data_IF_013129129304
#
_entry.id   IF_013129129304
#
_cell.length_a   1.000
_cell.length_b   1.000
_cell.length_c   1.000
_cell.angle_alpha   90.00
_cell.angle_beta   90.00
_cell.angle_gamma   90.00
#
_symmetry.space_group_name_H-M   'P 1'
#
loop_
_entity.id
_entity.type
_entity.pdbx_description
1 polymer ?
#
# COMPACT_ATOMS: atom_id res chain seq x y z
N UNK A 1 -10.59 -23.36 -2.93
CA UNK A 1 -11.78 -24.38 -2.38
C UNK A 1 -11.35 -25.63 -3.25
N UNK A 2 -11.34 -25.53 -4.95
CA UNK A 2 -11.17 -26.37 -5.84
C UNK A 2 -9.83 -27.25 -6.11
N UNK A 3 -8.92 -26.19 -5.96
CA UNK A 3 -7.37 -26.65 -5.70
C UNK A 3 -7.07 -27.18 -4.07
N UNK A 4 -7.81 -27.18 -3.61
CA UNK A 4 -8.09 -27.96 -2.11
C UNK A 4 -8.91 -28.77 -1.51
N UNK A 5 -9.74 -29.40 -2.90
CA UNK A 5 -10.54 -30.31 -3.39
C UNK A 5 -11.91 -30.32 -2.32
N UNK A 6 -12.17 -29.15 -1.97
CA UNK A 6 -13.39 -29.04 -1.33
C UNK A 6 -14.80 -28.27 -2.12
N UNK A 7 -14.40 -28.82 -3.10
CA UNK A 7 -15.38 -28.35 -4.58
C UNK A 7 -15.01 -29.14 -5.81
N UNK A 8 -16.29 -29.26 -6.56
CA UNK A 8 -15.68 -29.74 -7.90
C UNK A 8 -15.56 -28.49 -9.00
N UNK A 9 -14.47 -29.17 -9.59
CA UNK A 9 -14.32 -27.75 -11.01
C UNK A 9 -15.44 -27.27 -11.07
N UNK A 10 -15.32 -25.91 -11.62
CA UNK A 10 -16.40 -25.03 -12.05
C UNK A 10 -15.25 -24.03 -13.23
N UNK A 11 -16.57 -23.61 -14.03
CA UNK A 11 -15.88 -22.76 -15.33
C UNK A 11 -15.79 -21.46 -15.20
N UNK A 12 -15.60 -20.02 -15.45
CA UNK A 12 -16.41 -18.97 -15.64
C UNK A 12 -15.28 -17.92 -16.28
N UNK A 13 -15.98 -16.94 -16.64
CA UNK A 13 -15.01 -16.36 -17.78
C UNK A 13 -13.98 -15.42 -17.32
N UNK A 14 -12.50 -15.51 -17.87
CA UNK A 14 -11.41 -14.96 -17.10
C UNK A 14 -11.13 -15.32 -15.75
N UNK A 15 -11.48 -16.67 -15.84
CA UNK A 15 -11.15 -17.51 -14.60
C UNK A 15 -9.63 -17.50 -14.00
N UNK A 16 -8.69 -18.20 -15.64
CA UNK A 16 -7.25 -18.24 -14.94
C UNK A 16 -6.62 -16.67 -14.86
N UNK A 17 -6.88 -15.87 -15.17
CA UNK A 17 -6.71 -14.56 -14.65
C UNK A 17 -6.94 -14.15 -13.07
N UNK A 18 -8.23 -14.31 -12.60
CA UNK A 18 -8.84 -14.05 -11.43
C UNK A 18 -7.83 -14.76 -10.33
N UNK A 19 -8.10 -16.42 -10.72
CA UNK A 19 -7.26 -17.07 -9.53
C UNK A 19 -6.19 -16.77 -9.51
N UNK A 20 -5.19 -16.37 -10.62
CA UNK A 20 -4.14 -15.57 -10.21
C UNK A 20 -3.64 -14.89 -9.68
N UNK A 21 -5.06 -13.74 -9.26
CA UNK A 21 -4.72 -12.55 -8.60
C UNK A 21 -5.34 -12.70 -6.43
N UNK A 22 -5.98 -14.21 -6.67
CA UNK A 22 -6.21 -14.17 -5.48
C UNK A 22 -4.73 -14.50 -3.98
N UNK A 23 -4.34 -14.33 -4.29
CA UNK A 23 -2.75 -14.65 -3.72
C UNK A 23 -2.47 -12.94 -3.22
N UNK A 24 -3.19 -12.32 -3.55
CA UNK A 24 -3.06 -10.73 -3.02
C UNK A 24 -3.78 -10.46 -2.43
N UNK A 25 -5.12 -11.30 -2.22
CA UNK A 25 -5.60 -11.19 -0.99
C UNK A 25 -5.10 -11.41 0.75
N UNK A 26 -4.30 -12.19 0.15
CA UNK A 26 -3.79 -12.82 1.16
C UNK A 26 -3.19 -12.03 2.63
N UNK A 27 -2.53 -10.87 2.08
CA UNK A 27 -2.01 -10.00 2.78
C UNK A 27 -2.67 -8.51 3.17
N UNK A 28 -4.20 -8.85 2.72
CA UNK A 28 -5.07 -7.50 3.36
C UNK A 28 -5.52 -8.24 5.13
N UNK A 29 -5.22 -6.89 5.84
CA UNK A 29 -4.96 -7.16 7.38
C UNK A 29 -5.38 -5.95 7.79
N UNK A 30 -6.37 -5.36 7.42
CA UNK A 30 -6.81 -3.94 8.02
C UNK A 30 -8.41 -4.31 7.95
N UNK A 31 -8.28 -4.22 9.46
CA UNK A 31 -9.91 -4.81 9.62
C UNK A 31 -11.08 -4.06 9.79
N UNK A 32 -11.05 -2.28 9.38
CA UNK A 32 -11.94 -2.04 8.98
C UNK A 32 -12.09 -2.19 7.30
N UNK A 33 -11.28 -2.33 6.31
CA UNK A 33 -11.47 -2.73 5.14
C UNK A 33 -11.76 -4.12 5.34
N UNK A 34 -11.43 -5.16 5.95
CA UNK A 34 -11.70 -6.56 5.99
C UNK A 34 -13.32 -6.73 6.06
N UNK A 35 -13.74 -6.11 7.11
CA UNK A 35 -15.27 -6.34 7.92
C UNK A 35 -16.03 -5.07 6.77
N UNK A 36 -15.84 -4.17 6.32
CA UNK A 36 -16.26 -3.87 4.69
C UNK A 36 -16.52 -4.57 3.53
N UNK A 37 -15.61 -4.85 2.79
CA UNK A 37 -15.43 -6.03 2.18
C UNK A 37 -16.52 -7.26 2.03
N UNK A 38 -16.10 -7.64 3.29
CA UNK A 38 -17.25 -9.21 3.61
C UNK A 38 -18.59 -8.22 3.65
N UNK A 39 -19.03 -7.60 4.22
CA UNK A 39 -20.50 -6.68 4.38
C UNK A 39 -20.33 -6.67 2.95
N UNK A 40 -20.20 -5.76 2.43
CA UNK A 40 -20.31 -5.37 0.75
C UNK A 40 -20.55 -6.77 -0.03
N UNK A 41 -19.79 -7.45 -0.29
CA UNK A 41 -19.77 -9.02 -0.74
C UNK A 41 -20.89 -9.83 -0.52
N UNK A 42 -21.13 -9.75 0.53
CA UNK A 42 -22.38 -10.18 0.92
C UNK A 42 -23.44 -10.02 0.54
N UNK A 43 -23.94 -8.85 0.16
CA UNK A 43 -25.12 -7.83 0.08
C UNK A 43 -25.50 -6.91 1.17
N UNK A 44 -24.81 -7.22 2.20
CA UNK A 44 -25.22 -6.45 3.80
C UNK A 44 -24.80 -4.90 3.62
N UNK A 45 -24.02 -4.46 3.12
CA UNK A 45 -23.61 -3.22 2.57
C UNK A 45 -23.37 -2.42 1.48
N UNK A 46 -24.07 -1.77 1.80
CA UNK A 46 -23.95 -0.65 0.26
C UNK A 46 -23.02 0.29 0.45
N UNK A 47 -22.60 1.13 -0.31
CA UNK A 47 -21.29 2.51 -0.63
C UNK A 47 -21.93 3.86 0.22
N UNK A 48 -21.54 4.42 1.05
CA UNK A 48 -22.65 5.39 1.44
C UNK A 48 -21.44 7.21 1.80
N UNK A 49 -20.09 6.23 1.84
CA UNK A 49 -19.33 7.72 2.09
C UNK A 49 -17.99 7.71 1.07
N UNK A 50 -17.17 8.24 0.97
CA UNK A 50 -16.30 8.86 0.12
C UNK A 50 -15.03 7.81 0.27
N UNK A 51 -14.81 7.28 1.90
CA UNK A 51 -13.95 6.17 2.02
C UNK A 51 -14.38 4.86 1.71
N UNK A 52 -15.52 4.64 1.92
CA UNK A 52 -16.01 3.10 1.49
C UNK A 52 -15.73 3.05 0.19
N UNK A 53 -15.81 4.42 -0.66
CA UNK A 53 -15.71 4.40 -2.10
C UNK A 53 -14.38 4.31 -2.70
N UNK A 54 -13.23 4.64 -1.83
CA UNK A 54 -11.99 4.18 -1.54
C UNK A 54 -11.68 2.87 -1.91
N UNK A 55 -12.22 2.28 -0.34
CA UNK A 55 -12.50 0.74 -0.23
C UNK A 55 -12.96 0.22 -1.53
N UNK A 56 -13.38 0.33 -2.16
CA UNK A 56 -13.92 -0.32 -3.60
C UNK A 56 -13.21 -0.10 -4.57
N UNK A 57 -12.31 1.08 -4.58
CA UNK A 57 -11.37 1.24 -5.73
C UNK A 57 -10.05 0.31 -5.13
N UNK A 58 -9.97 0.32 -4.09
CA UNK A 58 -8.90 -0.60 -3.55
C UNK A 58 -8.89 -2.10 -3.93
N UNK A 59 -9.72 -2.29 -3.46
CA UNK A 59 -10.73 -3.88 -3.92
C UNK A 59 -10.54 -4.32 -5.50
N UNK A 60 -11.05 -2.99 -6.32
CA UNK A 60 -10.93 -3.29 -8.24
C UNK A 60 -9.11 -3.57 -7.86
N UNK A 61 -8.38 -2.52 -7.43
CA UNK A 61 -7.10 -2.69 -7.91
C UNK A 61 -6.38 -3.95 -7.31
N UNK A 62 -6.83 -4.62 -6.54
CA UNK A 62 -6.12 -5.93 -5.92
C UNK A 62 -6.45 -7.18 -7.19
N UNK A 63 -7.03 -6.86 -8.14
CA UNK A 63 -7.78 -7.66 -9.03
C UNK A 63 -6.93 -7.03 -10.49
N UNK A 64 -7.00 -5.83 -10.60
CA UNK A 64 -6.81 -5.69 -11.80
C UNK A 64 -5.38 -4.25 -12.01
N UNK A 65 -5.00 -4.28 -12.61
CA UNK A 65 -3.68 -3.23 -12.88
C UNK A 65 -3.44 -2.09 -13.88
N UNK A 66 -5.15 -1.49 -14.43
CA UNK A 66 -5.73 -0.46 -15.01
C UNK A 66 -6.40 0.05 -14.79
N UNK A 67 -7.15 1.39 -15.14
CA UNK A 67 -8.29 1.74 -15.34
C UNK A 67 -9.12 0.73 -16.00
N UNK A 68 -10.62 0.87 -15.45
CA UNK A 68 -12.10 0.19 -16.29
C UNK A 68 -12.04 -0.14 -17.42
N UNK A 69 -11.86 0.98 -18.27
CA UNK A 69 -12.39 1.37 -19.71
C UNK A 69 -10.64 0.62 -20.65
N UNK A 70 -9.71 0.10 -19.82
CA UNK A 70 -8.55 -0.57 -20.36
C UNK A 70 -8.78 -2.51 -19.99
N UNK A 71 -9.38 -2.28 -19.38
CA UNK A 71 -9.64 -4.03 -18.96
C UNK A 71 -11.40 -4.21 -20.12
N UNK A 72 -12.12 -3.21 -20.12
CA UNK A 72 -13.26 -3.95 -21.27
C UNK A 72 -14.30 -3.08 -20.29
N UNK A 73 -14.01 -2.02 -19.07
CA UNK A 73 -15.05 -1.87 -18.40
C UNK A 73 -15.47 -0.80 -18.51
N UNK A 74 -17.14 0.00 -18.31
CA UNK A 74 -17.16 1.41 -18.51
C UNK A 74 -17.22 2.04 -16.99
N UNK A 75 -16.87 1.44 -15.88
CA UNK A 75 -16.92 1.78 -14.36
C UNK A 75 -15.95 0.59 -13.39
N UNK A 76 -15.77 1.29 -12.93
CA UNK A 76 -15.12 0.29 -11.40
C UNK A 76 -16.20 -0.74 -10.92
N UNK A 77 -17.31 -0.29 -10.82
CA UNK A 77 -18.45 -1.11 -10.07
C UNK A 77 -18.84 -2.45 -10.80
N UNK A 78 -18.67 -2.18 -12.52
CA UNK A 78 -18.62 -3.01 -13.53
C UNK A 78 -17.74 -4.12 -13.23
N UNK A 79 -16.20 -3.54 -13.08
CA UNK A 79 -15.42 -4.69 -13.09
C UNK A 79 -15.18 -5.40 -10.91
N UNK A 80 -15.84 -4.37 -10.40
CA UNK A 80 -16.36 -5.43 -9.43
C UNK A 80 -17.39 -6.44 -9.33
N UNK A 81 -18.28 -6.17 -10.74
CA UNK A 81 -19.83 -6.92 -10.28
C UNK A 81 -19.39 -8.08 -11.16
N UNK A 82 -18.38 -8.08 -12.31
CA UNK A 82 -18.01 -9.11 -12.59
C UNK A 82 -17.22 -10.16 -11.98
N UNK A 83 -16.23 -9.40 -11.37
CA UNK A 83 -15.58 -10.61 -10.45
C UNK A 83 -16.35 -11.42 -9.59
N UNK A 84 -17.41 -10.21 -9.08
CA UNK A 84 -18.76 -11.29 -7.97
C UNK A 84 -19.66 -11.39 -8.75
N UNK A 85 -20.05 -11.97 -9.49
CA UNK A 85 -21.04 -12.85 -10.98
C UNK A 85 -20.68 -13.93 -10.74
N UNK A 86 -19.62 -15.08 -10.47
CA UNK A 86 -19.45 -16.31 -10.14
C UNK A 86 -19.63 -16.06 -8.27
N UNK A 87 -20.46 -16.99 -7.87
CA UNK A 87 -21.03 -17.27 -6.72
C UNK A 87 -19.60 -17.85 -5.87
N UNK A 88 -18.78 -18.84 -6.57
CA UNK A 88 -18.08 -19.89 -5.84
C UNK A 88 -17.23 -18.75 -5.87
N UNK A 89 -17.02 -18.00 -6.86
CA UNK A 89 -15.73 -17.53 -6.68
C UNK A 89 -15.55 -16.14 -5.55
N UNK A 90 -17.16 -15.43 -5.38
CA UNK A 90 -17.33 -14.82 -4.55
C UNK A 90 -17.03 -15.28 -3.23
N UNK A 91 -17.32 -16.57 -3.06
CA UNK A 91 -17.58 -17.24 -1.44
C UNK A 91 -15.94 -17.61 -1.16
N UNK A 92 -15.69 -17.90 -2.20
CA UNK A 92 -13.89 -17.81 -2.05
C UNK A 92 -13.31 -16.67 -1.36
N UNK A 93 -13.84 -15.76 -1.79
CA UNK A 93 -13.32 -14.11 -1.60
C UNK A 93 -13.40 -14.12 -0.14
N UNK A 94 -14.47 -14.29 0.32
CA UNK A 94 -15.15 -14.01 1.92
C UNK A 94 -14.59 -14.79 2.44
N UNK A 95 -14.55 -16.21 1.81
CA UNK A 95 -13.80 -17.17 3.21
C UNK A 95 -12.19 -16.78 3.49
N UNK A 96 -11.62 -16.23 2.24
CA UNK A 96 -10.14 -15.21 2.68
C UNK A 96 -9.90 -14.34 3.47
N UNK A 97 -10.76 -13.33 3.20
CA UNK A 97 -11.17 -12.61 3.67
C UNK A 97 -11.55 -12.48 5.56
N UNK A 98 -12.53 -13.76 6.03
CA UNK A 98 -12.63 -14.06 7.35
C UNK A 98 -11.54 -14.30 7.64
N UNK A 99 -10.80 -15.34 7.00
CA UNK A 99 -9.78 -16.27 7.51
C UNK A 99 -8.94 -15.07 8.22
N UNK A 100 -8.57 -14.18 7.13
CA UNK A 100 -7.21 -12.99 7.60
C UNK A 100 -8.37 -11.86 8.25
N UNK A 101 -9.28 -11.58 8.55
CA UNK A 101 -9.95 -11.11 9.54
C UNK A 101 -9.47 -11.67 11.40
N UNK A 102 -10.24 -12.96 11.34
CA UNK A 102 -9.81 -14.15 12.48
C UNK A 102 -8.49 -13.82 12.88
N UNK A 103 -7.35 -13.81 12.07
CA UNK A 103 -6.44 -14.12 12.15
C UNK A 103 -5.10 -12.75 12.31
N UNK A 104 -5.66 -11.62 12.38
CA UNK A 104 -5.14 -10.54 12.42
C UNK A 104 -4.13 -10.59 14.18
N UNK A 105 -3.35 -10.68 14.38
CA UNK A 105 -2.63 -10.83 15.84
C UNK A 105 -1.85 -9.74 15.91
N UNK A 106 -2.10 -8.24 15.41
CA UNK A 106 -1.29 -7.49 16.04
C UNK A 106 -2.77 -6.02 15.95
N UNK A 107 -2.01 -4.46 16.76
CA UNK A 107 -2.92 -3.84 16.67
C UNK A 107 -3.05 -2.87 15.65
N UNK A 108 -4.15 -2.53 14.77
CA UNK A 108 -4.18 -1.61 13.59
C UNK A 108 -4.82 -0.22 14.24
N UNK A 109 -4.52 0.88 13.59
CA UNK A 109 -5.20 2.06 13.86
C UNK A 109 -5.52 2.97 12.65
N UNK A 110 -6.38 3.51 12.70
CA UNK A 110 -6.58 4.61 11.57
C UNK A 110 -5.66 5.68 11.40
N UNK A 111 -5.83 6.27 10.91
CA UNK A 111 -4.79 6.90 9.80
C UNK A 111 -5.12 8.62 9.94
N UNK A 112 -4.37 9.54 10.17
CA UNK A 112 -5.29 10.60 11.25
C UNK A 112 -5.09 11.93 9.96
N UNK A 113 -5.58 11.52 8.60
CA UNK A 113 -5.04 12.56 7.56
C UNK A 113 -6.76 12.96 7.47
N UNK A 114 -6.55 14.30 7.09
CA UNK A 114 -7.77 15.18 7.33
C UNK A 114 -8.69 15.00 6.14
N UNK A 115 -8.43 13.82 5.31
CA UNK A 115 -9.32 13.41 4.17
C UNK A 115 -9.35 12.11 4.21
N UNK A 116 -10.55 11.76 3.56
CA UNK A 116 -10.87 10.63 3.16
C UNK A 116 -9.34 9.19 2.52
N UNK A 117 -9.34 7.95 3.74
CA UNK A 117 -7.95 7.00 2.98
C UNK A 117 -8.82 5.90 4.13
N UNK A 118 -8.49 5.07 2.82
CA UNK A 118 -8.83 3.96 3.80
C UNK A 118 -7.56 2.93 4.15
N UNK A 119 -6.58 3.49 4.29
CA UNK A 119 -5.59 2.82 5.03
C UNK A 119 -5.05 3.03 6.18
N UNK A 120 -5.00 1.82 7.19
CA UNK A 120 -4.85 1.44 8.62
C UNK A 120 -3.39 1.36 8.53
N UNK A 121 -2.58 1.89 10.42
CA UNK A 121 -1.51 1.67 10.38
C UNK A 121 -1.41 0.43 10.27
N UNK A 122 -0.07 0.30 10.13
CA UNK A 122 0.83 -1.42 10.37
C UNK A 122 0.30 -2.27 9.28
N UNK A 123 -0.97 -1.83 8.94
CA UNK A 123 -1.53 -2.89 7.60
C UNK A 123 -0.39 -2.57 6.70
N UNK A 124 -0.93 -3.92 5.91
CA UNK A 124 0.29 -4.30 4.86
C UNK A 124 -1.15 -4.24 3.24
N UNK A 125 -0.40 -3.07 2.34
CA UNK A 125 -1.05 -3.02 1.05
C UNK A 125 -0.22 -2.71 -0.05
N UNK A 126 -0.31 -3.28 -1.16
CA UNK A 126 -0.09 -3.47 -2.67
C UNK A 126 0.62 -1.50 -2.93
N UNK A 127 1.45 -1.66 -4.11
CA UNK A 127 1.60 -0.39 -4.74
C UNK A 127 -0.13 0.15 -5.32
N UNK A 128 -0.61 -0.70 -6.03
CA UNK A 128 -1.49 -0.83 -6.30
C UNK A 128 -3.24 0.18 -5.59
N UNK A 129 -3.04 -0.68 -4.39
CA UNK A 129 -3.73 -0.49 -3.63
C UNK A 129 -3.48 0.73 -2.50
N UNK A 130 -1.99 1.53 -2.66
CA UNK A 130 -1.79 2.43 -2.22
C UNK A 130 -2.38 3.34 -2.72
N UNK A 131 -1.78 3.55 -4.27
CA UNK A 131 -2.16 4.77 -5.21
C UNK A 131 -4.17 4.64 -5.40
N UNK A 132 -5.03 3.67 -5.27
CA UNK A 132 -5.98 3.62 -5.13
C UNK A 132 -6.60 4.45 -4.09
N UNK A 133 -6.12 3.82 -3.05
CA UNK A 133 -6.43 4.64 -1.22
C UNK A 133 -6.47 6.28 -1.41
N UNK A 134 -5.00 6.58 -1.95
CA UNK A 134 -5.43 8.30 -2.25
C UNK A 134 -5.69 8.76 -3.54
N UNK A 135 -6.48 7.93 -4.17
CA UNK A 135 -7.12 8.09 -5.58
C UNK A 135 -6.45 8.50 -6.65
N UNK A 136 -5.26 8.35 -6.99
CA UNK A 136 -3.92 8.65 -8.00
C UNK A 136 -4.27 7.96 -9.01
N UNK A 137 -5.10 6.26 -8.57
CA UNK A 137 -5.49 5.53 -9.52
C UNK A 137 -6.73 5.54 -9.28
N UNK A 138 -7.73 5.88 -10.26
CA UNK A 138 -9.23 5.74 -10.14
C UNK A 138 -9.73 5.27 -11.43
N UNK A 139 -11.38 5.18 -11.65
CA UNK A 139 -12.38 4.91 -12.57
C UNK A 139 -11.43 5.26 -13.97
N UNK A 140 -10.78 6.76 -14.18
CA UNK A 140 -10.58 7.07 -15.35
C UNK A 140 -9.07 6.93 -15.58
N UNK A 141 -7.98 6.74 -14.47
CA UNK A 141 -6.62 6.83 -15.27
C UNK A 141 -5.68 5.87 -13.92
N UNK A 142 -4.92 4.91 -14.20
CA UNK A 142 -3.69 4.06 -13.44
C UNK A 142 -2.22 4.59 -14.06
N UNK A 143 -2.25 5.81 -14.12
CA UNK A 143 -0.64 6.13 -14.09
C UNK A 143 0.56 5.16 -13.80
N UNK A 144 1.91 5.33 -14.43
CA UNK A 144 2.64 4.12 -14.36
C UNK A 144 3.61 4.87 -12.78
N UNK A 145 3.60 3.93 -12.11
CA UNK A 145 4.60 4.88 -10.87
C UNK A 145 6.17 4.19 -10.39
N UNK A 146 7.08 4.67 -10.86
CA UNK A 146 7.89 4.22 -10.65
C UNK A 146 9.33 4.86 -9.80
N UNK A 147 8.75 6.53 -9.40
CA UNK A 147 9.97 6.91 -8.28
C UNK A 147 9.93 6.63 -6.83
N UNK A 148 9.52 5.26 -6.51
CA UNK A 148 9.59 5.69 -5.00
C UNK A 148 9.17 6.75 -4.00
N UNK A 149 8.69 7.92 -4.20
CA UNK A 149 7.89 8.96 -3.92
C UNK A 149 6.85 9.72 -5.01
N UNK A 150 6.08 10.19 -3.81
CA UNK A 150 5.00 10.66 -4.71
C UNK A 150 4.19 11.41 -4.43
N UNK A 151 4.57 12.51 -4.57
CA UNK A 151 3.63 14.29 -4.05
C UNK A 151 2.34 14.23 -4.73
N UNK A 152 1.21 14.06 -3.73
CA UNK A 152 -0.15 14.36 -4.18
C UNK A 152 -0.40 15.82 -3.56
N UNK A 153 -0.24 16.95 -4.60
CA UNK A 153 -0.34 18.65 -4.64
C UNK A 153 -1.71 18.60 -3.78
N UNK A 154 -2.98 17.94 -4.35
CA UNK A 154 -4.30 18.40 -3.68
C UNK A 154 -4.63 18.11 -2.30
N UNK A 155 -3.50 16.93 -1.74
CA UNK A 155 -3.63 16.64 -0.53
C UNK A 155 -2.53 16.78 0.06
N UNK A 156 -1.43 18.23 -0.19
CA UNK A 156 -0.26 18.56 0.61
C UNK A 156 0.42 17.36 1.49
N UNK A 157 0.68 16.31 0.57
CA UNK A 157 0.95 15.12 0.96
C UNK A 157 2.01 14.21 0.53
N UNK A 158 3.28 13.89 0.62
CA UNK A 158 4.29 13.03 -0.44
C UNK A 158 4.17 11.69 0.52
N UNK A 159 3.63 10.82 -0.40
CA UNK A 159 3.95 9.49 0.01
C UNK A 159 5.36 8.70 -0.28
N UNK A 160 5.73 7.98 0.48
CA UNK A 160 7.31 7.60 0.25
C UNK A 160 6.75 5.64 0.05
N UNK A 161 7.64 5.11 -0.76
CA UNK A 161 8.07 4.13 -0.84
C UNK A 161 8.79 3.15 -0.69
N UNK A 162 9.12 2.80 0.56
CA UNK A 162 10.66 2.66 0.86
C UNK A 162 11.12 0.65 1.01
N UNK A 163 12.13 0.11 -0.18
CA UNK A 163 12.21 -1.33 0.62
C UNK A 163 13.52 -1.30 1.24
N UNK A 164 14.02 -1.81 2.12
CA UNK A 164 14.86 -2.26 2.98
C UNK A 164 15.84 -2.98 2.58
N UNK A 165 15.88 -4.14 2.14
CA UNK A 165 16.41 -5.03 1.43
C UNK A 165 16.53 -4.75 -0.25
N UNK A 166 17.64 -4.28 -0.77
CA UNK A 166 17.62 -3.92 -2.09
C UNK A 166 18.74 -5.38 -2.55
N UNK A 167 18.07 -5.76 -3.38
CA UNK A 167 19.22 -6.74 -4.25
C UNK A 167 20.19 -6.07 -4.94
N UNK A 168 21.00 -6.98 -5.34
CA UNK A 168 22.15 -6.72 -5.79
C UNK A 168 22.04 -6.35 -7.40
N UNK A 169 20.74 -7.33 -8.02
CA UNK A 169 20.35 -7.29 -9.25
C UNK A 169 19.66 -6.53 -9.84
N UNK A 170 18.86 -5.75 -8.78
CA UNK A 170 18.05 -4.70 -9.76
C UNK A 170 18.81 -3.14 -9.69
N UNK A 171 20.04 -3.06 -8.37
CA UNK A 171 20.09 -1.66 -8.59
C UNK A 171 22.12 -1.56 -9.15
N UNK A 172 22.64 -0.45 -9.49
CA UNK A 172 24.11 -0.33 -9.90
C UNK A 172 24.37 0.15 -8.48
N UNK A 173 25.14 -0.90 -8.16
CA UNK A 173 26.70 -0.12 -6.95
C UNK A 173 26.48 1.56 -6.14
N UNK A 174 26.11 2.17 -7.39
CA UNK A 174 26.03 4.03 -7.44
C UNK A 174 24.76 4.13 -6.32
N UNK A 175 23.87 3.17 -5.69
CA UNK A 175 22.63 3.47 -5.58
C UNK A 175 22.04 2.46 -4.35
N UNK A 176 22.86 2.38 -3.55
CA UNK A 176 22.61 1.60 -2.34
C UNK A 176 22.70 2.99 -1.48
N UNK A 177 21.09 3.51 -1.78
CA UNK A 177 20.29 3.98 -0.24
C UNK A 177 20.11 3.42 0.82
N UNK A 178 20.88 4.05 1.82
CA UNK A 178 20.61 3.73 3.26
C UNK A 178 19.21 3.83 3.80
N UNK A 179 18.23 2.88 3.32
CA UNK A 179 16.90 3.25 4.20
C UNK A 179 16.61 2.48 5.64
N UNK A 180 16.83 2.46 6.95
CA UNK A 180 16.36 1.70 7.89
C UNK A 180 15.75 2.61 8.90
N UNK A 181 15.59 1.69 9.74
CA UNK A 181 15.16 2.03 11.09
C UNK A 181 16.23 2.17 12.14
N UNK A 182 16.35 3.62 12.99
CA UNK A 182 17.27 3.56 13.67
C UNK A 182 16.63 3.09 15.48
N UNK A 183 15.33 3.53 15.18
CA UNK A 183 14.99 3.19 16.37
C UNK A 183 13.32 2.65 16.09
N UNK A 184 12.43 2.05 17.15
CA UNK A 184 11.14 2.00 17.24
C UNK A 184 10.35 3.36 16.69
N UNK A 185 11.06 4.54 16.87
CA UNK A 185 10.29 6.14 16.15
C UNK A 185 11.05 6.66 14.80
N UNK A 186 12.63 6.40 14.83
CA UNK A 186 13.46 7.35 14.34
C UNK A 186 13.84 6.27 12.44
N UNK A 187 13.66 7.11 11.75
CA UNK A 187 14.09 6.49 10.30
C UNK A 187 14.77 7.41 9.62
N UNK A 188 15.78 6.27 9.38
CA UNK A 188 16.63 7.24 8.07
C UNK A 188 16.13 6.68 6.46
N UNK A 189 16.19 7.99 5.75
CA UNK A 189 15.65 8.05 4.36
C UNK A 189 16.72 8.62 3.77
N UNK A 190 16.91 8.58 2.42
CA UNK A 190 17.40 8.97 1.85
C UNK A 190 16.73 9.23 0.06
N UNK A 191 17.06 10.81 -0.10
CA UNK A 191 16.31 11.25 -0.97
C UNK A 191 16.94 10.94 -3.04
N UNK A 192 16.36 10.46 -3.83
CA UNK A 192 16.47 10.12 -4.87
C UNK A 192 18.26 11.09 -5.14
N UNK A 193 18.90 10.74 -6.05
CA UNK A 193 20.18 11.05 -6.10
C UNK A 193 20.94 12.92 -6.59
N UNK A 194 19.27 12.90 -7.33
CA UNK A 194 19.39 14.85 -8.14
C UNK A 194 19.12 15.76 -6.93
N UNK A 195 18.19 15.45 -5.80
CA UNK A 195 17.45 16.25 -4.91
C UNK A 195 18.59 16.69 -4.10
N UNK A 196 18.96 18.43 -3.95
CA UNK A 196 19.44 19.24 -3.13
C UNK A 196 18.63 20.02 -2.42
N UNK A 197 19.24 20.15 -1.11
CA UNK A 197 19.00 21.15 -0.25
C UNK A 197 17.85 22.45 -0.73
N UNK A 198 18.49 23.12 -1.90
CA UNK A 198 17.93 24.30 -3.07
C UNK A 198 16.72 23.79 -3.49
N UNK A 199 16.21 22.24 -3.80
CA UNK A 199 15.19 21.86 -4.66
C UNK A 199 13.79 22.20 -3.84
N UNK A 200 13.22 22.62 -4.52
CA UNK A 200 11.62 22.64 -4.36
C UNK A 200 11.12 21.94 -3.29
N UNK A 201 11.72 19.89 -3.46
CA UNK A 201 11.70 18.94 -2.97
C UNK A 201 11.88 18.92 -1.54
N UNK A 202 13.22 19.37 -1.74
CA UNK A 202 13.89 19.52 -0.30
C UNK A 202 13.66 20.62 0.60
N UNK A 203 13.28 21.75 0.13
CA UNK A 203 12.61 22.55 0.83
C UNK A 203 11.18 22.18 1.47
N UNK A 204 10.08 21.49 0.60
CA UNK A 204 9.02 20.70 1.45
C UNK A 204 9.13 19.73 2.56
N UNK A 205 10.13 19.15 2.45
CA UNK A 205 10.57 17.83 3.47
C UNK A 205 10.90 18.88 4.67
N UNK A 206 12.15 19.58 4.25
CA UNK A 206 12.41 20.42 5.58
C UNK A 206 11.58 21.02 6.38
N UNK A 207 10.49 21.96 5.47
CA UNK A 207 9.78 22.91 6.27
C UNK A 207 7.98 22.22 6.57
N UNK A 208 7.86 21.28 6.25
CA UNK A 208 6.82 20.22 5.93
C UNK A 208 6.05 20.74 7.37
N UNK A 209 6.11 20.48 7.98
CA UNK A 209 5.24 21.15 9.45
C UNK A 209 4.96 22.85 9.42
N UNK A 210 5.68 23.58 9.05
CA UNK A 210 5.35 24.97 8.87
C UNK A 210 4.22 24.91 8.06
N UNK A 211 4.75 24.73 6.38
CA UNK A 211 3.76 24.09 5.34
C UNK A 211 2.48 23.59 5.73
N UNK A 212 2.10 23.06 6.38
CA UNK A 212 1.16 22.11 7.06
C UNK A 212 1.18 20.63 6.34
N UNK A 213 2.53 20.67 5.27
CA UNK A 213 2.76 19.42 4.58
C UNK A 213 3.12 18.12 5.19
N UNK A 214 2.42 17.29 5.01
CA UNK A 214 2.61 15.81 5.50
C UNK A 214 3.58 14.95 4.81
N UNK A 215 4.02 13.93 5.54
CA UNK A 215 5.00 12.64 5.11
C UNK A 215 4.58 11.57 5.33
N UNK A 216 4.38 10.32 4.91
CA UNK A 216 3.87 8.95 5.09
C UNK A 216 4.69 8.43 4.44
N UNK A 217 4.95 7.17 5.26
CA UNK A 217 6.31 6.36 4.88
C UNK A 217 5.06 4.70 4.68
N UNK A 218 5.73 4.11 3.71
CA UNK A 218 5.37 2.59 3.21
C UNK A 218 6.63 1.99 3.44
N UNK A 219 6.45 0.96 3.93
CA UNK A 219 8.17 0.27 4.13
C UNK A 219 7.78 -1.45 4.17
N UNK A 220 8.81 -1.56 3.15
CA UNK A 220 9.05 -3.48 3.10
C UNK A 220 10.19 -4.06 3.20
N UNK A 221 10.32 -4.68 3.48
CA UNK A 221 11.38 -5.59 3.60
C UNK A 221 12.30 -6.15 2.52
N UNK A 222 11.67 -6.58 1.58
CA UNK A 222 12.25 -7.05 0.43
C UNK A 222 11.17 -6.29 -1.26
N UNK A 223 11.63 -6.62 -2.55
CA UNK A 223 10.80 -6.24 -3.32
C UNK A 223 9.99 -7.10 -3.71
N UNK A 224 10.55 -9.03 -3.35
CA UNK A 224 9.68 -9.89 -3.68
C UNK A 224 9.64 -10.77 -2.68
N UNK A 225 8.87 -11.88 -2.44
CA UNK A 225 9.10 -12.79 -1.17
C UNK A 225 8.37 -13.99 -1.95
N UNK A 226 8.88 -15.03 -1.77
CA UNK A 226 7.92 -16.58 -2.37
C UNK A 226 7.51 -15.96 -3.83
N UNK A 227 8.52 -15.31 -4.51
CA UNK A 227 7.87 -15.23 -6.08
C UNK A 227 6.75 -14.51 -6.03
N UNK A 228 6.36 -13.91 -5.24
CA UNK A 228 5.21 -12.55 -5.18
C UNK A 228 6.24 -11.18 -4.82
N UNK A 229 5.15 -10.26 -5.51
CA UNK A 229 5.65 -8.97 -5.24
C UNK A 229 4.90 -8.50 -3.84
N UNK A 230 5.90 -8.44 -3.00
CA UNK A 230 5.68 -7.62 -1.24
C UNK A 230 4.95 -6.67 -1.18
N UNK A 231 4.37 -6.46 -0.24
CA UNK A 231 3.47 -5.42 -0.46
C UNK A 231 4.18 -4.20 0.82
N UNK A 232 3.98 -3.23 1.28
CA UNK A 232 4.36 -2.16 1.97
C UNK A 232 3.19 -2.28 3.24
N UNK A 233 3.56 -2.02 4.56
CA UNK A 233 3.34 -2.04 5.55
C UNK A 233 3.21 -0.69 5.71
N UNK A 234 2.16 -0.25 6.20
CA UNK A 234 2.05 1.49 6.55
C UNK A 234 2.43 1.96 7.88
N UNK A 235 3.10 2.64 7.77
CA UNK A 235 3.70 3.14 9.47
C UNK A 235 3.29 4.15 9.72
N UNK A 236 2.53 5.13 8.74
CA UNK A 236 2.10 6.53 9.24
C UNK A 236 2.74 7.51 9.00
N UNK A 237 2.60 9.11 9.42
CA UNK A 237 3.09 10.31 9.16
C UNK A 237 4.33 10.12 10.02
N UNK A 238 5.52 10.71 9.49
CA UNK A 238 6.30 11.17 10.30
C UNK A 238 6.63 12.91 9.99
N UNK A 239 7.79 13.02 11.05
CA UNK A 239 7.96 14.63 11.16
C UNK A 239 9.78 14.84 10.77
N UNK A 240 10.05 15.81 9.91
CA UNK A 240 11.44 16.34 10.11
C UNK A 240 12.07 16.32 11.56
N UNK A 241 13.14 15.80 11.84
CA UNK A 241 14.02 15.91 12.72
C UNK A 241 15.00 16.38 12.33
N UNK A 242 16.14 15.97 11.38
CA UNK A 242 17.19 16.36 10.77
C UNK A 242 17.39 16.20 9.82
N UNK A 243 18.41 16.81 8.86
CA UNK A 243 19.25 16.50 7.68
C UNK A 243 20.77 16.07 7.44
N UNK A 244 21.21 16.25 6.34
CA UNK A 244 22.70 16.15 6.64
C UNK A 244 23.02 15.17 5.09
N UNK A 245 24.23 15.92 4.26
CA UNK A 245 24.91 15.27 3.13
C UNK A 245 24.04 16.43 1.75
N UNK A 246 24.58 16.42 0.46
CA UNK A 246 24.08 16.80 -0.17
C UNK A 246 24.22 16.53 -1.63
N UNK A 247 23.01 15.62 -2.36
CA UNK A 247 22.88 15.10 -3.52
C UNK A 247 23.72 13.64 -3.27
N UNK A 248 22.63 12.24 -2.97
CA UNK A 248 22.10 12.79 -1.89
C UNK A 248 21.40 12.94 -0.67
N UNK A 249 20.25 13.52 -0.18
CA UNK A 249 20.45 14.01 1.38
C UNK A 249 19.88 12.79 2.37
N UNK A 250 20.43 12.88 3.22
CA UNK A 250 19.84 12.07 4.57
C UNK A 250 19.02 12.54 5.18
N UNK A 251 18.01 11.91 5.38
CA UNK A 251 16.90 12.76 6.61
C UNK A 251 16.59 11.73 7.55
N UNK A 252 16.59 12.19 8.79
CA UNK A 252 16.12 11.49 9.88
C UNK A 252 14.37 11.88 10.31
N UNK A 253 13.17 11.11 10.57
CA UNK A 253 12.03 11.37 9.68
C UNK A 253 11.69 10.72 11.59
N UNK A 254 10.86 11.65 12.30
CA UNK A 254 10.56 10.85 13.24
C UNK A 254 8.70 10.30 13.11
N UNK A 255 8.65 9.43 13.35
CA UNK A 255 7.60 8.73 13.11
C UNK A 255 6.43 8.92 14.23
N UNK A 256 5.17 10.18 13.95
CA UNK A 256 4.28 10.22 14.82
C UNK A 256 3.49 8.28 15.50
N UNK A 257 3.42 7.13 15.17
CA UNK A 257 3.53 6.50 16.04
C UNK A 257 4.76 5.17 16.11
N UNK A 258 4.48 4.26 17.12
CA UNK A 258 5.80 3.77 16.88
C UNK A 258 5.71 2.13 16.09
N UNK A 259 6.52 1.87 15.50
CA UNK A 259 6.63 0.65 14.23
C UNK A 259 6.45 -0.46 14.74
N UNK A 260 6.05 -1.49 14.82
CA UNK A 260 5.13 -2.69 15.39
C UNK A 260 6.46 -2.92 15.56
N UNK A 261 6.86 -3.98 16.66
CA UNK A 261 7.81 -4.80 17.36
C UNK A 261 8.64 -5.47 16.22
N UNK A 262 7.74 -6.43 15.28
CA UNK A 262 8.43 -7.30 14.23
C UNK A 262 9.14 -6.30 13.16
N UNK A 263 9.24 -5.08 12.85
CA UNK A 263 9.65 -4.41 11.51
C UNK A 263 10.64 -3.94 12.01
N UNK A 264 10.87 -3.63 13.68
CA UNK A 264 12.63 -2.75 14.28
C UNK A 264 13.86 -3.65 13.70
N UNK A 265 13.69 -5.31 13.95
CA UNK A 265 14.78 -5.75 13.87
C UNK A 265 14.86 -6.16 12.05
N UNK A 266 14.31 -5.93 11.18
CA UNK A 266 14.11 -6.21 9.91
C UNK A 266 14.36 -5.03 9.25
N UNK A 267 14.34 -3.55 10.10
CA UNK A 267 14.80 -2.79 9.36
C UNK A 267 15.89 -1.61 9.97
N UNK A 268 16.39 -2.45 10.86
CA UNK A 268 17.68 -2.29 11.63
C UNK A 268 18.82 -3.17 11.21
N UNK A 269 19.57 -1.80 10.50
CA UNK A 269 21.00 -2.36 9.66
C UNK A 269 21.91 -3.06 10.89
N UNK A 270 21.89 -3.89 11.82
CA UNK A 270 23.12 -4.70 11.99
C UNK A 270 24.17 -4.29 11.35
N UNK A 271 24.81 -3.61 12.18
CA UNK A 271 26.40 -3.59 11.80
C UNK A 271 27.18 -4.71 11.43
N UNK A 272 27.27 -5.42 11.11
CA UNK A 272 28.16 -6.53 10.84
C UNK A 272 29.44 -6.41 9.97
#
# INVERSE_FOLDING_TARGET
MVEADLLDPFKFEQEDYLVKRLPALLSLNSRRLLKFLIAYLSGEKIVETDEEQLMLNLFYYTFYSSEPSKQGFTSMEQGIQFIISCQAFREEIIDILSYNEKHINFVDESNAFPYACPLDLHCRYSTNQILAAFGVWNEHKAPSFREGVKYLEDKGTDIFFITLNKSDKDFSPSTLYEDYAINERLFHWQTQSRISEETKTAQRYIHHKQLGHRIALFVREYKEEHNFTSPFMFLGEVEYVRHEGNKPMSFVWRLKKEMPPALVPAANKAIV
#
